data_IF_916704072090
#
_entry.id   IF_916704072090
#
_cell.length_a   1.000
_cell.length_b   1.000
_cell.length_c   1.000
_cell.angle_alpha   90.00
_cell.angle_beta   90.00
_cell.angle_gamma   90.00
#
_symmetry.space_group_name_H-M   'P 1'
#
loop_
_entity.id
_entity.type
_entity.pdbx_description
1 polymer ?
#
# COMPACT_ATOMS: atom_id res chain seq x y z
N UNK A 1 -6.10 -14.85 -16.72
CA UNK A 1 -6.37 -13.58 -16.16
C UNK A 1 -6.36 -13.58 -18.21
N UNK A 2 -5.37 -13.91 -18.43
CA UNK A 2 -5.30 -13.53 -20.28
C UNK A 2 -6.39 -14.62 -20.73
N UNK A 3 -6.87 -15.98 -20.25
CA UNK A 3 -7.68 -16.82 -20.42
C UNK A 3 -9.07 -16.52 -20.78
N UNK A 4 -9.92 -15.64 -20.59
CA UNK A 4 -10.67 -14.89 -20.79
C UNK A 4 -10.69 -13.53 -21.88
N UNK A 5 -9.87 -12.77 -22.58
CA UNK A 5 -9.58 -12.42 -23.68
C UNK A 5 -10.81 -11.81 -24.97
N UNK A 6 -11.47 -13.25 -25.36
CA UNK A 6 -12.51 -12.89 -25.68
C UNK A 6 -13.83 -12.56 -24.88
N UNK A 7 -13.93 -12.09 -23.81
CA UNK A 7 -14.99 -11.87 -23.37
C UNK A 7 -14.43 -10.44 -22.61
N UNK A 8 -12.95 -9.47 -22.90
CA UNK A 8 -12.51 -8.29 -23.11
C UNK A 8 -13.59 -7.21 -23.71
N UNK A 9 -13.85 -6.43 -23.37
CA UNK A 9 -14.02 -4.85 -24.04
C UNK A 9 -12.94 -4.81 -25.34
N UNK A 10 -13.09 -4.64 -26.43
CA UNK A 10 -12.14 -4.88 -27.66
C UNK A 10 -11.52 -3.11 -27.24
N UNK A 11 -10.07 -3.04 -27.50
CA UNK A 11 -9.32 -1.34 -26.79
C UNK A 11 -9.92 -1.12 -28.15
N UNK A 12 -9.95 -1.16 -28.99
CA UNK A 12 -10.57 -0.19 -30.54
C UNK A 12 -11.75 -1.41 -31.24
N UNK A 13 -12.84 -0.33 -31.46
CA UNK A 13 -14.06 -0.92 -32.11
C UNK A 13 -14.07 -0.58 -33.65
N UNK A 14 -12.79 -1.21 -34.16
CA UNK A 14 -12.91 -0.87 -35.86
C UNK A 14 -14.22 -1.32 -36.72
N UNK A 15 -14.23 -2.92 -36.61
CA UNK A 15 -15.35 -3.40 -37.21
C UNK A 15 -16.41 -3.40 -35.94
N UNK A 16 -17.03 -2.44 -35.60
CA UNK A 16 -18.47 -2.30 -34.32
C UNK A 16 -18.71 -0.77 -34.37
N UNK A 17 -19.80 -1.04 -34.97
CA UNK A 17 -20.47 0.23 -34.90
C UNK A 17 -20.74 1.03 -33.36
N UNK A 18 -19.88 2.35 -33.43
CA UNK A 18 -19.91 2.57 -31.81
C UNK A 18 -20.94 3.41 -31.59
N UNK A 19 -22.53 3.09 -32.26
CA UNK A 19 -23.34 3.75 -31.93
C UNK A 19 -24.30 4.00 -30.28
N UNK A 20 -23.88 3.09 -29.70
CA UNK A 20 -24.41 2.83 -28.60
C UNK A 20 -22.78 3.20 -27.03
N UNK A 21 -22.14 3.73 -27.59
CA UNK A 21 -20.51 4.02 -26.72
C UNK A 21 -20.82 5.85 -26.42
N UNK A 22 -20.70 6.40 -27.68
CA UNK A 22 -20.99 7.53 -27.84
C UNK A 22 -21.73 8.29 -27.68
N UNK A 23 -22.34 9.17 -26.62
CA UNK A 23 -23.35 10.24 -26.14
C UNK A 23 -24.24 10.54 -27.14
N UNK A 24 -25.64 10.12 -27.38
CA UNK A 24 -26.20 10.67 -28.51
C UNK A 24 -25.97 12.13 -28.68
N UNK A 25 -26.06 13.00 -27.68
CA UNK A 25 -25.76 14.72 -28.01
C UNK A 25 -24.82 14.74 -28.92
N UNK A 26 -23.70 14.11 -28.19
CA UNK A 26 -21.91 14.23 -28.71
C UNK A 26 -21.88 13.91 -30.04
N UNK A 27 -22.75 12.87 -30.22
CA UNK A 27 -23.32 12.03 -31.85
C UNK A 27 -23.70 13.59 -32.50
N UNK A 28 -25.23 13.63 -32.39
CA UNK A 28 -25.77 14.46 -32.78
C UNK A 28 -25.50 16.08 -32.91
N UNK A 29 -24.26 16.34 -32.12
CA UNK A 29 -23.47 17.65 -32.50
C UNK A 29 -22.40 17.87 -33.14
N UNK A 30 -21.82 16.60 -33.51
CA UNK A 30 -20.66 16.98 -34.36
C UNK A 30 -21.41 16.60 -36.09
N UNK A 31 -22.39 15.63 -36.28
CA UNK A 31 -23.26 15.50 -37.02
C UNK A 31 -23.81 16.84 -37.74
N UNK A 32 -24.38 17.46 -36.78
CA UNK A 32 -24.85 18.89 -37.17
C UNK A 32 -24.07 20.34 -37.68
N UNK A 33 -23.01 20.19 -36.94
CA UNK A 33 -21.35 21.13 -37.11
C UNK A 33 -20.99 20.81 -38.18
N UNK A 34 -20.96 19.84 -38.85
CA UNK A 34 -20.51 19.17 -40.28
C UNK A 34 -21.64 19.44 -41.56
N UNK A 35 -22.44 19.22 -40.97
CA UNK A 35 -23.83 19.51 -42.01
C UNK A 35 -24.38 20.51 -42.05
N UNK A 36 -23.95 21.67 -41.13
CA UNK A 36 -23.97 23.36 -41.10
C UNK A 36 -22.96 23.80 -42.23
N UNK A 37 -21.95 23.22 -42.77
CA UNK A 37 -21.34 23.64 -43.91
C UNK A 37 -21.90 23.57 -45.19
N UNK A 38 -23.32 23.17 -45.32
CA UNK A 38 -23.63 22.32 -46.38
C UNK A 38 -24.72 22.90 -46.50
N UNK A 39 -25.72 23.24 -45.76
CA UNK A 39 -27.00 23.62 -45.48
C UNK A 39 -26.93 25.60 -45.19
N UNK A 40 -28.01 25.84 -46.07
CA UNK A 40 -28.42 27.19 -45.66
C UNK A 40 -30.05 27.33 -45.51
N UNK A 41 -30.56 28.14 -44.12
CA UNK A 41 -32.16 28.37 -44.38
C UNK A 41 -33.02 28.92 -45.64
N UNK A 42 -33.68 28.02 -45.95
CA UNK A 42 -34.42 28.12 -47.18
C UNK A 42 -34.12 27.50 -48.60
N UNK A 43 -33.80 26.50 -48.13
CA UNK A 43 -33.00 25.32 -49.18
C UNK A 43 -33.84 24.47 -49.71
N UNK A 44 -34.69 24.13 -50.97
CA UNK A 44 -35.59 23.44 -51.37
C UNK A 44 -35.59 22.11 -51.08
N UNK A 45 -36.36 21.34 -51.04
CA UNK A 45 -35.94 19.85 -50.76
C UNK A 45 -35.17 18.99 -51.70
N UNK A 46 -35.24 19.54 -53.07
CA UNK A 46 -34.18 19.24 -54.50
C UNK A 46 -32.90 19.68 -54.34
N UNK A 47 -32.71 20.87 -53.70
CA UNK A 47 -31.38 21.32 -53.06
C UNK A 47 -30.82 20.85 -51.66
N UNK A 48 -31.35 20.41 -51.09
CA UNK A 48 -30.87 19.40 -49.76
C UNK A 48 -30.25 18.21 -49.76
N UNK A 49 -30.92 17.61 -50.72
CA UNK A 49 -30.71 16.57 -51.64
C UNK A 49 -29.39 16.68 -51.77
N UNK A 50 -29.26 17.43 -52.93
CA UNK A 50 -28.22 16.99 -53.66
C UNK A 50 -26.93 17.99 -52.98
N UNK A 51 -27.13 18.80 -51.89
CA UNK A 51 -26.25 18.84 -50.83
C UNK A 51 -25.86 18.08 -49.81
N UNK A 52 -26.81 16.48 -49.36
CA UNK A 52 -26.17 16.20 -48.68
C UNK A 52 -25.31 15.60 -49.31
N UNK A 53 -26.13 14.57 -50.45
CA UNK A 53 -24.92 13.76 -51.16
C UNK A 53 -23.71 13.98 -51.22
N UNK A 54 -23.15 15.42 -51.79
CA UNK A 54 -22.36 16.46 -51.79
C UNK A 54 -21.59 15.78 -50.34
N UNK A 55 -22.10 16.31 -49.67
CA UNK A 55 -21.30 15.97 -47.81
C UNK A 55 -20.75 14.75 -47.60
N UNK A 56 -21.90 13.67 -48.14
CA UNK A 56 -21.29 12.60 -47.89
C UNK A 56 -20.61 11.64 -48.95
N UNK A 57 -19.86 12.57 -49.79
CA UNK A 57 -18.88 11.84 -51.13
C UNK A 57 -18.18 12.81 -50.34
N UNK A 58 -18.16 13.97 -49.86
CA UNK A 58 -16.96 14.35 -49.17
C UNK A 58 -16.57 13.67 -48.10
N UNK A 59 -17.40 13.28 -47.29
CA UNK A 59 -17.19 12.10 -46.40
C UNK A 59 -16.26 10.79 -46.35
N UNK A 60 -16.84 10.27 -47.44
CA UNK A 60 -16.23 9.18 -48.40
C UNK A 60 -15.21 9.24 -49.21
N UNK A 61 -15.13 10.57 -49.67
CA UNK A 61 -13.49 10.71 -50.04
C UNK A 61 -12.00 10.79 -48.99
N UNK A 62 -12.88 11.34 -48.08
CA UNK A 62 -11.80 11.77 -47.12
C UNK A 62 -11.67 10.38 -46.19
N UNK A 63 -12.22 10.04 -46.24
CA UNK A 63 -12.02 8.44 -45.54
C UNK A 63 -11.87 7.69 -46.14
N UNK A 64 -11.55 7.35 -47.85
CA UNK A 64 -10.61 6.72 -48.65
C UNK A 64 -8.74 7.83 -48.70
N UNK A 65 -9.20 8.55 -48.10
CA UNK A 65 -8.11 9.35 -48.47
C UNK A 65 -7.27 9.07 -47.40
N UNK A 66 -7.75 9.48 -46.04
CA UNK A 66 -6.75 8.79 -44.95
C UNK A 66 -6.53 7.36 -44.92
N UNK A 67 -7.38 6.31 -45.41
CA UNK A 67 -7.05 4.76 -45.14
C UNK A 67 -6.07 4.62 -46.29
N UNK A 68 -6.30 5.24 -47.37
CA UNK A 68 -5.18 5.22 -48.46
C UNK A 68 -3.63 5.74 -47.70
N UNK A 69 -3.49 7.00 -47.23
CA UNK A 69 -2.18 7.34 -46.53
C UNK A 69 -1.92 6.69 -45.31
N UNK A 70 -3.07 5.56 -44.75
CA UNK A 70 -2.63 4.79 -43.85
C UNK A 70 -2.00 3.68 -44.41
N UNK A 71 -2.30 2.96 -45.56
CA UNK A 71 -1.89 1.91 -46.41
C UNK A 71 -0.76 2.30 -46.90
N UNK A 72 -0.27 3.62 -47.40
CA UNK A 72 0.53 3.73 -48.44
C UNK A 72 2.04 4.21 -47.80
N UNK A 73 2.51 3.41 -46.66
CA UNK A 73 3.50 3.87 -46.09
C UNK A 73 3.56 3.19 -44.26
N UNK A 74 4.12 2.51 -43.91
CA UNK A 74 4.96 2.59 -42.81
C UNK A 74 4.84 4.11 -42.24
N UNK A 75 4.57 4.70 -40.97
CA UNK A 75 5.38 5.93 -40.29
C UNK A 75 6.66 5.78 -40.23
N UNK A 76 6.96 7.08 -39.94
CA UNK A 76 8.21 7.02 -39.73
C UNK A 76 8.39 7.23 -37.78
N UNK A 77 8.92 5.72 -37.90
CA UNK A 77 9.82 5.46 -36.46
C UNK A 77 10.49 6.14 -35.63
N UNK A 78 11.00 6.79 -34.82
CA UNK A 78 11.87 8.01 -33.85
C UNK A 78 12.53 6.72 -33.14
N UNK A 79 11.94 6.03 -32.22
CA UNK A 79 12.63 5.68 -31.49
C UNK A 79 12.58 4.30 -31.92
N UNK A 80 13.31 2.88 -30.81
CA UNK A 80 13.88 1.80 -31.26
C UNK A 80 12.80 1.16 -30.17
N UNK A 81 11.95 1.19 -29.94
CA UNK A 81 10.80 0.69 -29.02
C UNK A 81 10.05 -0.21 -29.41
N UNK A 82 9.81 -1.27 -29.22
CA UNK A 82 8.62 -2.39 -29.36
C UNK A 82 7.67 -1.96 -29.59
N UNK A 83 7.15 -0.96 -28.29
CA UNK A 83 5.65 -0.56 -28.45
C UNK A 83 5.78 0.60 -29.13
N UNK A 84 6.61 1.03 -29.93
CA UNK A 84 6.71 2.40 -31.39
C UNK A 84 6.24 1.36 -32.46
N UNK A 85 6.80 0.33 -32.79
CA UNK A 85 6.57 -0.80 -34.24
C UNK A 85 4.95 -1.06 -34.03
N UNK A 86 4.37 -1.77 -32.82
CA UNK A 86 3.13 -2.13 -32.80
C UNK A 86 2.39 -0.94 -32.92
N UNK A 87 2.23 0.45 -32.22
CA UNK A 87 1.74 1.11 -32.71
C UNK A 87 1.80 1.34 -34.29
N UNK A 88 2.40 1.58 -34.45
CA UNK A 88 2.59 1.74 -36.40
C UNK A 88 1.84 0.95 -37.17
N UNK A 89 1.43 -0.12 -36.62
CA UNK A 89 0.82 -1.19 -37.03
C UNK A 89 -0.85 -0.99 -36.71
N UNK A 90 -1.29 -0.91 -35.33
CA UNK A 90 -2.70 -0.62 -34.51
C UNK A 90 -3.48 0.73 -35.63
N UNK A 91 -2.27 1.81 -35.35
CA UNK A 91 -2.87 3.05 -35.31
C UNK A 91 -3.33 3.64 -36.76
N UNK A 92 -4.13 4.57 -36.70
CA UNK A 92 -4.26 5.50 -37.90
C UNK A 92 -2.72 6.36 -38.03
N UNK A 93 -2.21 6.77 -39.33
CA UNK A 93 -0.95 7.93 -39.33
C UNK A 93 -0.92 8.87 -38.38
N UNK A 94 -2.25 9.76 -38.40
CA UNK A 94 -2.67 10.91 -37.67
C UNK A 94 -2.53 10.12 -35.96
N UNK A 95 -3.18 9.03 -35.89
CA UNK A 95 -2.82 8.72 -34.17
C UNK A 95 -1.83 8.26 -33.86
N UNK A 96 -1.26 7.85 -35.17
CA UNK A 96 0.34 6.99 -34.33
C UNK A 96 1.17 8.30 -33.75
N UNK A 97 1.32 9.29 -34.99
CA UNK A 97 1.66 10.78 -34.32
C UNK A 97 1.60 11.17 -33.13
N UNK A 98 0.36 11.08 -32.59
CA UNK A 98 0.25 11.52 -31.15
C UNK A 98 0.56 10.28 -30.42
N UNK A 99 0.82 9.31 -30.39
CA UNK A 99 1.23 8.05 -29.31
C UNK A 99 2.93 8.30 -29.19
N UNK A 100 3.02 8.42 -30.55
CA UNK A 100 5.04 8.57 -30.80
C UNK A 100 5.46 9.89 -29.64
N UNK A 101 4.80 11.02 -30.07
CA UNK A 101 4.34 12.13 -29.51
C UNK A 101 4.83 11.60 -27.18
N UNK A 102 3.84 10.76 -27.48
CA UNK A 102 3.75 10.58 -25.53
C UNK A 102 4.86 9.74 -25.13
N UNK A 103 5.17 8.34 -26.44
CA UNK A 103 6.17 7.45 -25.63
C UNK A 103 7.87 8.63 -25.31
N UNK A 104 7.21 9.21 -26.59
CA UNK A 104 9.01 10.06 -26.56
C UNK A 104 8.87 10.59 -25.25
N UNK A 105 8.06 11.98 -24.46
CA UNK A 105 7.78 12.65 -23.60
C UNK A 105 8.27 11.31 -22.49
N UNK A 106 7.52 10.31 -22.32
CA UNK A 106 7.42 9.61 -21.19
C UNK A 106 8.74 8.50 -21.04
N UNK A 107 9.78 8.65 -22.25
CA UNK A 107 11.33 7.98 -22.37
C UNK A 107 11.94 9.30 -21.55
N UNK A 108 11.89 10.69 -22.19
CA UNK A 108 12.69 11.41 -21.75
C UNK A 108 12.51 11.87 -20.43
N UNK A 109 10.93 11.72 -19.94
CA UNK A 109 10.94 12.01 -18.24
C UNK A 109 11.41 10.33 -17.17
N UNK A 110 11.14 9.85 -17.85
CA UNK A 110 11.95 8.70 -16.86
C UNK A 110 13.75 8.93 -17.58
N UNK A 111 14.23 9.76 -18.18
CA UNK A 111 15.86 9.88 -18.54
C UNK A 111 16.16 10.57 -17.26
N UNK A 112 15.40 11.88 -17.52
CA UNK A 112 15.58 12.98 -16.34
C UNK A 112 15.70 12.52 -14.91
N UNK A 113 14.47 11.49 -14.94
CA UNK A 113 14.18 11.21 -13.29
C UNK A 113 15.13 9.68 -12.91
N UNK A 114 15.56 9.19 -14.27
CA UNK A 114 17.44 8.65 -13.48
C UNK A 114 18.18 9.14 -12.84
N UNK A 115 18.51 10.54 -13.88
CA UNK A 115 19.42 10.94 -13.67
C UNK A 115 19.90 11.86 -12.08
N UNK A 116 18.55 12.25 -11.59
CA UNK A 116 18.22 12.78 -10.65
C UNK A 116 17.99 11.76 -9.40
N UNK A 117 18.01 10.63 -9.62
CA UNK A 117 18.04 9.37 -8.46
C UNK A 117 19.54 8.71 -8.74
N UNK A 118 20.35 9.06 -9.63
CA UNK A 118 21.93 9.13 -9.51
C UNK A 118 22.93 9.84 -8.28
N UNK A 119 22.17 11.33 -8.98
CA UNK A 119 22.38 12.09 -8.40
C UNK A 119 22.24 12.50 -6.54
N UNK A 120 21.52 11.91 -6.62
CA UNK A 120 20.78 11.79 -4.89
C UNK A 120 22.11 10.50 -4.50
N UNK A 121 22.09 9.60 -5.17
CA UNK A 121 22.72 8.31 -4.61
C UNK A 121 24.50 9.11 -4.91
N UNK A 122 25.05 9.66 -5.43
CA UNK A 122 26.01 10.55 -5.17
C UNK A 122 26.18 11.54 -3.83
N UNK A 123 25.08 11.95 -3.58
CA UNK A 123 25.06 13.02 -2.75
C UNK A 123 25.25 11.96 -1.27
N UNK A 124 24.50 10.64 -1.14
CA UNK A 124 24.12 9.59 0.01
C UNK A 124 25.80 9.38 0.12
N UNK A 125 26.33 8.84 -0.79
CA UNK A 125 27.49 7.99 -1.27
C UNK A 125 28.86 9.44 -0.22
N UNK A 126 28.44 10.41 -1.26
CA UNK A 126 29.47 11.46 -0.49
C UNK A 126 29.18 11.94 1.20
N UNK A 127 27.84 11.80 1.77
CA UNK A 127 27.67 11.92 2.89
C UNK A 127 28.36 10.86 4.11
N UNK A 128 28.13 9.68 3.30
CA UNK A 128 28.46 8.38 4.00
C UNK A 128 30.23 7.97 4.34
N UNK A 129 31.00 9.04 2.97
CA UNK A 129 32.34 9.15 3.43
C UNK A 129 32.45 10.18 3.89
N UNK A 130 32.22 11.04 3.91
CA UNK A 130 32.25 12.38 5.12
C UNK A 130 31.97 11.70 6.71
N UNK A 131 30.48 10.79 6.95
CA UNK A 131 30.55 10.12 8.53
C UNK A 131 31.92 9.05 8.82
N UNK A 132 32.38 8.88 7.55
CA UNK A 132 33.54 7.67 8.23
C UNK A 132 34.75 8.97 8.26
N UNK A 133 35.04 9.57 7.62
CA UNK A 133 36.09 10.60 8.01
C UNK A 133 36.37 10.97 9.16
N UNK A 134 35.04 11.64 9.74
CA UNK A 134 34.29 12.36 10.80
C UNK A 134 34.72 10.99 11.99
N UNK A 135 33.99 9.87 11.98
CA UNK A 135 34.60 8.63 12.58
C UNK A 135 35.99 8.36 12.72
N UNK A 136 36.94 8.72 11.81
CA UNK A 136 38.43 8.31 11.72
C UNK A 136 38.31 6.98 11.85
N UNK A 137 40.21 6.70 10.94
CA UNK A 137 40.34 5.32 11.21
C UNK A 137 40.33 5.47 12.65
N UNK A 138 39.63 4.58 13.29
CA UNK A 138 39.87 3.76 14.77
C UNK A 138 40.72 2.53 14.47
N UNK A 139 41.90 2.72 13.93
CA UNK A 139 43.38 1.80 14.00
C UNK A 139 44.06 2.41 15.15
N UNK A 140 43.44 2.53 16.22
CA UNK A 140 43.92 2.53 17.52
C UNK A 140 43.42 1.08 18.16
N UNK A 141 43.89 -0.04 17.94
CA UNK A 141 43.21 -1.09 18.62
C UNK A 141 42.56 -0.64 19.64
N UNK A 142 40.92 -1.58 19.64
CA UNK A 142 40.05 -1.26 20.94
C UNK A 142 40.35 -2.10 21.87
N UNK A 143 40.88 -1.82 23.18
CA UNK A 143 41.52 -2.75 24.07
C UNK A 143 40.36 -3.23 24.95
N UNK A 144 40.45 -4.49 25.65
CA UNK A 144 39.10 -4.77 26.47
C UNK A 144 39.31 -3.81 27.21
N UNK A 145 40.14 -3.11 28.02
CA UNK A 145 39.61 -2.31 29.31
C UNK A 145 38.55 -0.89 28.82
N UNK A 146 39.00 -0.65 27.12
CA UNK A 146 38.00 0.26 26.64
C UNK A 146 36.52 -0.11 26.38
N UNK A 147 36.68 -1.19 26.33
CA UNK A 147 35.05 -2.53 26.32
C UNK A 147 34.43 -2.12 27.60
N UNK A 148 35.50 -2.61 28.39
CA UNK A 148 34.72 -2.73 30.18
C UNK A 148 34.20 -1.46 30.57
N UNK A 149 34.94 -0.25 30.19
CA UNK A 149 34.91 1.12 30.77
C UNK A 149 33.55 1.56 29.94
N UNK A 150 33.10 1.24 28.57
CA UNK A 150 31.86 1.83 28.34
C UNK A 150 30.43 0.92 28.35
N UNK A 151 31.21 -0.72 28.67
CA UNK A 151 29.85 -1.15 28.92
C UNK A 151 29.81 -1.06 30.86
N UNK A 152 30.69 -0.50 31.93
CA UNK A 152 29.90 -0.51 33.11
C UNK A 152 30.76 0.48 33.79
N UNK A 153 31.16 1.48 33.06
CA UNK A 153 31.96 2.57 33.59
C UNK A 153 33.55 2.76 33.87
N UNK A 154 34.10 3.65 34.65
CA UNK A 154 35.26 3.81 35.16
C UNK A 154 35.55 3.23 36.19
N UNK A 155 36.05 2.11 36.51
CA UNK A 155 36.88 1.61 37.59
C UNK A 155 36.89 1.99 38.98
N UNK A 156 36.47 2.34 39.57
CA UNK A 156 36.98 2.59 40.80
C UNK A 156 38.28 2.58 41.27
N UNK A 157 39.31 3.70 41.53
CA UNK A 157 40.78 3.26 42.05
C UNK A 157 41.09 4.02 43.29
N UNK A 158 41.01 2.89 44.03
CA UNK A 158 41.17 2.60 45.13
C UNK A 158 41.03 0.95 45.89
N UNK A 159 41.45 0.80 47.10
CA UNK A 159 41.62 -0.68 48.00
C UNK A 159 40.06 -1.00 48.05
N UNK A 160 39.73 -1.82 47.40
CA UNK A 160 38.06 -2.47 47.28
C UNK A 160 38.41 -3.09 48.46
N UNK A 161 38.00 -3.26 49.84
CA UNK A 161 37.48 -4.22 50.63
C UNK A 161 35.94 -4.73 49.89
N UNK A 162 36.60 -6.20 49.54
CA UNK A 162 34.65 -6.86 49.62
C UNK A 162 34.90 -7.80 50.54
N UNK A 163 33.49 -7.33 51.17
CA UNK A 163 32.99 -8.41 52.66
C UNK A 163 32.12 -9.43 51.65
N UNK A 164 32.63 -10.55 52.16
CA UNK A 164 32.06 -11.94 51.46
C UNK A 164 30.76 -12.02 51.60
N UNK A 165 29.76 -11.68 50.54
CA UNK A 165 28.56 -11.52 50.76
C UNK A 165 27.64 -12.54 51.57
N UNK A 166 26.79 -12.14 52.16
CA UNK A 166 25.89 -13.10 53.39
C UNK A 166 25.31 -14.17 52.13
N UNK A 167 25.59 -15.40 53.19
CA UNK A 167 25.21 -16.40 52.47
C UNK A 167 23.86 -17.13 52.04
N UNK A 168 23.21 -16.96 51.35
CA UNK A 168 22.17 -17.10 50.27
C UNK A 168 21.84 -18.52 50.74
N UNK A 169 20.36 -18.45 51.46
CA UNK A 169 19.50 -19.91 51.31
C UNK A 169 19.38 -20.42 50.03
N UNK A 170 19.54 -21.68 49.72
CA UNK A 170 19.37 -22.49 48.44
C UNK A 170 17.98 -22.28 48.09
N UNK A 171 17.52 -22.26 46.80
CA UNK A 171 16.48 -22.14 46.56
C UNK A 171 15.93 -23.76 46.51
N UNK A 172 14.66 -23.85 47.32
CA UNK A 172 13.99 -25.36 47.89
C UNK A 172 13.99 -25.39 49.36
N UNK A 173 14.44 -24.62 50.19
CA UNK A 173 14.28 -24.28 51.86
C UNK A 173 12.98 -23.72 51.86
N UNK A 174 12.04 -24.44 52.10
CA UNK A 174 11.00 -23.74 52.95
C UNK A 174 9.38 -23.20 52.35
N UNK A 175 9.71 -22.60 51.04
CA UNK A 175 8.33 -22.05 50.39
C UNK A 175 7.36 -23.40 49.72
N UNK A 176 6.47 -22.88 50.51
CA UNK A 176 5.30 -23.87 50.07
C UNK A 176 4.59 -23.29 48.46
N UNK A 177 4.53 -24.26 47.39
CA UNK A 177 4.09 -23.64 46.13
C UNK A 177 3.26 -22.84 46.14
N UNK A 178 3.45 -21.87 45.22
CA UNK A 178 2.76 -20.72 45.03
C UNK A 178 1.19 -21.60 44.33
N UNK A 179 0.06 -21.38 45.07
CA UNK A 179 -0.92 -22.07 44.37
C UNK A 179 -1.78 -21.01 43.83
N UNK A 180 -2.50 -20.98 42.46
CA UNK A 180 -3.11 -20.33 41.88
C UNK A 180 -4.90 -19.67 42.43
N UNK A 181 -5.12 -19.02 42.05
CA UNK A 181 -6.67 -18.77 42.67
C UNK A 181 -7.35 -19.37 42.08
N UNK A 182 -7.84 -20.14 40.89
CA UNK A 182 -8.91 -21.26 40.63
C UNK A 182 -8.31 -22.16 41.50
N UNK A 183 -7.34 -22.48 42.12
CA UNK A 183 -7.52 -23.97 42.83
C UNK A 183 -7.03 -23.79 44.37
N UNK A 184 -7.41 -21.93 44.66
CA UNK A 184 -7.73 -21.80 45.74
C UNK A 184 -8.88 -21.73 45.81
N UNK A 185 -10.18 -21.55 44.98
CA UNK A 185 -11.51 -21.40 45.03
C UNK A 185 -12.27 -22.81 44.88
N UNK A 186 -11.25 -24.01 44.56
CA UNK A 186 -11.53 -25.20 44.53
C UNK A 186 -11.73 -25.66 45.60
N UNK A 187 -10.47 -25.54 46.89
CA UNK A 187 -10.09 -25.82 47.77
C UNK A 187 -11.25 -24.74 48.65
N UNK A 188 -11.39 -23.97 48.81
CA UNK A 188 -12.41 -23.19 49.56
C UNK A 188 -13.58 -23.68 49.21
N UNK A 189 -14.40 -24.22 48.02
CA UNK A 189 -15.55 -24.40 47.66
C UNK A 189 -15.28 -26.62 48.63
N UNK A 190 -14.53 -26.55 48.90
CA UNK A 190 -14.35 -28.03 49.44
C UNK A 190 -14.04 -28.01 50.93
N UNK A 191 -13.92 -27.07 51.60
CA UNK A 191 -14.40 -26.98 53.24
C UNK A 191 -15.48 -26.56 53.26
N UNK A 192 -16.17 -27.67 54.49
CA UNK A 192 -17.38 -27.20 55.07
C UNK A 192 -17.37 -25.95 56.00
N UNK A 193 -18.57 -25.44 55.91
CA UNK A 193 -18.68 -24.20 56.63
C UNK A 193 -18.91 -24.70 58.29
N UNK A 194 -17.97 -24.09 59.17
CA UNK A 194 -17.78 -24.42 60.58
C UNK A 194 -19.44 -23.89 60.87
N UNK A 195 -20.09 -25.09 61.98
CA UNK A 195 -21.10 -24.58 62.71
C UNK A 195 -20.78 -24.36 64.02
N UNK A 196 -21.47 -23.32 64.50
CA UNK A 196 -21.35 -23.53 66.34
C UNK A 196 -21.83 -24.88 67.30
N UNK A 197 -20.99 -25.30 67.55
CA UNK A 197 -20.78 -25.59 68.49
C UNK A 197 -22.02 -26.18 69.56
N UNK A 198 -22.71 -25.12 69.91
CA UNK A 198 -23.60 -25.15 70.80
C UNK A 198 -25.13 -25.10 70.35
N UNK A 199 -25.00 -24.18 69.00
CA UNK A 199 -26.51 -24.46 68.45
C UNK A 199 -26.43 -24.61 66.79
N UNK A 200 -25.65 -25.65 66.55
CA UNK A 200 -25.12 -25.77 65.04
C UNK A 200 -25.33 -24.64 64.12
N UNK A 201 -25.28 -23.69 64.18
CA UNK A 201 -25.70 -22.43 63.23
C UNK A 201 -24.45 -22.35 62.54
N UNK A 202 -24.18 -21.67 61.24
CA UNK A 202 -23.37 -21.45 60.37
C UNK A 202 -22.83 -20.01 60.74
N UNK A 203 -23.81 -18.79 61.38
CA UNK A 203 -23.81 -17.33 61.30
C UNK A 203 -22.39 -17.27 61.92
N UNK A 204 -22.67 -18.03 63.04
CA UNK A 204 -21.71 -17.22 64.61
C UNK A 204 -21.07 -18.96 65.25
N UNK A 205 -19.97 -18.32 65.65
CA UNK A 205 -19.06 -19.61 66.35
C UNK A 205 -19.68 -19.46 68.23
N UNK A 206 -19.50 -21.18 68.57
CA UNK A 206 -19.45 -20.97 70.20
C UNK A 206 -19.30 -19.61 71.01
N UNK A 207 -18.12 -19.02 70.71
CA UNK A 207 -17.98 -17.89 71.48
C UNK A 207 -18.88 -16.25 71.41
N UNK A 208 -19.48 -16.01 70.48
CA UNK A 208 -20.91 -15.19 70.18
C UNK A 208 -22.21 -15.73 69.60
N UNK A 209 -21.90 -17.13 70.97
CA UNK A 209 -23.34 -17.70 70.42
C UNK A 209 -24.63 -17.11 71.21
N UNK A 210 -25.25 -16.60 70.78
CA UNK A 210 -26.71 -16.17 71.76
C UNK A 210 -26.82 -16.90 72.67
N UNK A 211 -27.33 -18.31 72.69
CA UNK A 211 -27.64 -19.22 73.53
C UNK A 211 -26.49 -19.37 74.73
N UNK A 212 -25.78 -19.00 74.42
CA UNK A 212 -24.22 -18.71 75.56
C UNK A 212 -24.42 -17.51 76.62
N UNK A 213 -25.32 -16.61 76.08
CA UNK A 213 -26.03 -15.56 76.99
C UNK A 213 -27.30 -16.05 77.80
N UNK A 214 -27.78 -16.84 77.79
CA UNK A 214 -29.47 -17.20 78.15
C UNK A 214 -28.78 -18.61 79.04
N UNK A 215 -27.99 -19.17 79.22
CA UNK A 215 -26.92 -19.54 80.32
C UNK A 215 -26.38 -18.80 81.09
N UNK A 216 -26.19 -17.76 80.85
CA UNK A 216 -25.22 -16.97 82.19
C UNK A 216 -26.40 -15.85 82.49
N UNK A 217 -27.28 -16.23 82.63
CA UNK A 217 -28.61 -14.96 83.45
C UNK A 217 -29.88 -16.14 83.70
N UNK A 218 -29.18 -16.77 84.24
CA UNK A 218 -30.05 -18.08 85.34
C UNK A 218 -29.48 -18.69 86.51
#
# INVERSE_FOLDING_TARGET
>A
MYDMRESWIPAYFRDKPMYGVIRTTSRSESENFFFSNFHQSGSSLCQFYIRFESAMDKQRSETKRLNHECRSGKPALVSKLYLEDDASELYTRSVFYKVQEEILAARDDMRIQTGNDLDKLKQVNKSIQGLNSELGDASGGFTKQDFMANLIGKRPTGDISIQPPLQCKNKGSGLKRIVGEREKAINQAKKKARKCKLCSSTFHDQRTCPTKKKFAES
#
